data_IF_692141279865
#
_entry.id   IF_692141279865
#
_cell.length_a   1.000
_cell.length_b   1.000
_cell.length_c   1.000
_cell.angle_alpha   90.00
_cell.angle_beta   90.00
_cell.angle_gamma   90.00
#
_symmetry.space_group_name_H-M   'P 1'
#
loop_
_entity.id
_entity.type
_entity.pdbx_description
1 polymer ?
#
# COMPACT_ATOMS: atom_id res chain seq x y z
N UNK A 1 5.55 26.37 -32.35
CA UNK A 1 5.12 25.06 -33.49
C UNK A 1 5.60 23.71 -32.12
N UNK A 2 4.59 23.64 -31.11
CA UNK A 2 4.61 22.46 -29.88
C UNK A 2 5.04 21.36 -30.99
N UNK A 3 5.55 20.31 -31.07
CA UNK A 3 5.39 19.15 -31.83
C UNK A 3 4.74 18.55 -30.87
N UNK A 4 3.08 18.22 -30.93
CA UNK A 4 2.01 17.06 -30.41
C UNK A 4 2.75 16.11 -30.86
N UNK A 5 3.36 15.27 -29.35
CA UNK A 5 4.36 14.25 -29.23
C UNK A 5 3.23 13.25 -29.60
N UNK A 6 3.41 12.17 -30.65
CA UNK A 6 2.16 11.29 -30.87
C UNK A 6 2.49 10.46 -29.63
N UNK A 7 1.71 10.22 -28.75
CA UNK A 7 1.62 9.28 -27.29
C UNK A 7 2.23 7.67 -28.05
N UNK A 8 3.42 7.53 -27.88
CA UNK A 8 3.35 6.19 -28.38
C UNK A 8 2.44 5.00 -27.38
N UNK A 9 2.34 3.76 -28.42
CA UNK A 9 1.06 2.67 -27.54
C UNK A 9 2.00 2.01 -26.26
N UNK A 10 3.42 2.32 -26.09
CA UNK A 10 4.19 2.00 -24.81
C UNK A 10 3.95 2.96 -24.06
N UNK A 11 3.68 4.01 -24.12
CA UNK A 11 3.17 5.12 -23.01
C UNK A 11 1.66 4.28 -22.65
N UNK A 12 0.64 4.26 -23.06
CA UNK A 12 -0.75 3.58 -22.85
C UNK A 12 -0.42 2.35 -22.45
N UNK A 13 -0.24 1.62 -22.77
CA UNK A 13 0.66 0.41 -21.89
C UNK A 13 0.82 0.20 -20.41
N UNK A 14 1.85 1.89 -20.53
CA UNK A 14 2.27 1.42 -18.97
C UNK A 14 0.94 2.19 -18.36
N UNK A 15 0.68 3.21 -18.67
CA UNK A 15 -0.23 4.37 -17.93
C UNK A 15 -1.64 2.72 -17.40
N UNK A 16 -1.97 1.94 -18.15
CA UNK A 16 -2.77 0.65 -18.09
C UNK A 16 -2.53 0.14 -16.92
N UNK A 17 -1.32 -0.15 -17.22
CA UNK A 17 -0.72 -1.14 -16.77
C UNK A 17 -0.51 -0.66 -15.05
N UNK A 18 -0.01 0.12 -15.22
CA UNK A 18 0.24 0.67 -13.58
C UNK A 18 -0.65 1.20 -13.13
N UNK A 19 -1.59 1.51 -13.76
CA UNK A 19 -3.03 1.86 -12.93
C UNK A 19 -3.56 0.51 -12.49
N UNK A 20 -3.74 -0.28 -13.62
CA UNK A 20 -4.44 -2.14 -13.13
C UNK A 20 -3.81 -2.26 -11.72
N UNK A 21 -2.32 -2.67 -11.86
CA UNK A 21 -1.88 -3.13 -10.85
C UNK A 21 -2.04 -2.60 -9.84
N UNK A 22 -2.11 -1.12 -9.72
CA UNK A 22 -1.97 -0.31 -8.44
C UNK A 22 -3.22 -0.72 -7.91
N UNK A 23 -4.39 -0.62 -8.56
CA UNK A 23 -6.02 -0.91 -8.16
C UNK A 23 -5.99 -2.20 -7.55
N UNK A 24 -5.48 -3.52 -8.37
CA UNK A 24 -5.73 -4.61 -7.75
C UNK A 24 -5.13 -5.29 -6.61
N UNK A 25 -3.75 -4.54 -6.48
CA UNK A 25 -2.92 -4.23 -5.52
C UNK A 25 -4.04 -3.50 -4.19
N UNK A 26 -4.26 -2.44 -4.11
CA UNK A 26 -5.53 -1.92 -3.27
C UNK A 26 -6.93 -2.60 -2.63
N UNK A 27 -7.35 -3.34 -3.97
CA UNK A 27 -8.61 -4.40 -3.74
C UNK A 27 -7.79 -5.23 -2.59
N UNK A 28 -7.09 -6.46 -3.17
CA UNK A 28 -6.72 -7.53 -2.51
C UNK A 28 -6.54 -6.77 -1.01
N UNK A 29 -5.81 -5.98 -0.80
CA UNK A 29 -5.24 -5.23 0.65
C UNK A 29 -6.72 -5.10 1.31
N UNK A 30 -7.58 -4.63 0.79
CA UNK A 30 -9.11 -3.92 1.62
C UNK A 30 -9.52 -4.72 1.16
N UNK A 31 -9.89 -5.77 1.07
CA UNK A 31 -10.61 -7.10 0.93
C UNK A 31 -9.90 -8.57 1.68
N UNK A 32 -8.62 -8.92 0.90
CA UNK A 32 -8.27 -10.19 1.48
C UNK A 32 -7.73 -10.27 3.09
N UNK A 33 -6.92 -8.85 3.10
CA UNK A 33 -6.38 -8.66 4.46
C UNK A 33 -7.16 -8.41 5.30
N UNK A 34 -8.44 -7.82 5.68
CA UNK A 34 -9.00 -8.05 6.86
C UNK A 34 -9.59 -9.37 6.53
N UNK A 35 -10.06 -10.09 5.81
CA UNK A 35 -10.19 -11.60 5.84
C UNK A 35 -9.33 -12.66 6.47
N UNK A 36 -7.99 -12.49 5.98
CA UNK A 36 -6.66 -12.84 6.55
C UNK A 36 -6.89 -12.26 7.91
N UNK A 37 -6.92 -10.84 8.69
CA UNK A 37 -6.60 -11.32 9.75
C UNK A 37 -7.81 -11.87 11.10
N UNK A 38 -8.96 -11.85 10.39
CA UNK A 38 -10.27 -12.34 11.05
C UNK A 38 -10.03 -13.69 10.99
N UNK A 39 -9.57 -14.57 9.94
CA UNK A 39 -9.25 -15.99 9.84
C UNK A 39 -8.37 -16.24 10.80
N UNK A 40 -6.91 -15.73 11.11
CA UNK A 40 -5.95 -16.39 11.43
C UNK A 40 -5.41 -15.20 12.49
N UNK A 41 -5.61 -14.28 13.21
CA UNK A 41 -4.98 -13.52 14.26
C UNK A 41 -6.34 -13.11 14.99
N UNK A 42 -7.45 -12.77 14.68
CA UNK A 42 -8.57 -12.83 15.95
C UNK A 42 -9.12 -12.79 15.59
N UNK A 43 -10.40 -13.22 15.79
CA UNK A 43 -12.43 -13.28 15.67
C UNK A 43 -12.79 -11.63 16.25
N UNK A 44 -11.85 -10.23 16.32
CA UNK A 44 -12.42 -9.29 16.35
C UNK A 44 -12.18 -8.34 15.59
N UNK A 45 -13.46 -7.69 15.33
CA UNK A 45 -14.18 -6.91 14.38
C UNK A 45 -13.15 -5.03 14.93
N UNK A 46 -12.67 -5.40 16.07
CA UNK A 46 -12.22 -3.91 16.69
C UNK A 46 -10.64 -3.99 16.49
N UNK A 47 -10.18 -4.43 15.75
CA UNK A 47 -8.71 -5.20 15.58
C UNK A 47 -8.49 -4.46 13.87
N UNK A 48 -9.54 -5.29 13.71
CA UNK A 48 -9.73 -4.53 11.80
C UNK A 48 -10.17 -3.28 11.42
N UNK A 49 -10.90 -2.74 12.43
CA UNK A 49 -11.42 -1.23 12.96
C UNK A 49 -10.19 -0.04 12.97
N UNK A 50 -9.31 -0.75 13.95
CA UNK A 50 -7.93 0.00 14.14
C UNK A 50 -7.29 -0.14 13.05
N UNK A 51 -6.86 -1.33 12.46
CA UNK A 51 -5.97 -1.13 11.24
C UNK A 51 -6.25 -0.65 10.31
N UNK A 52 -7.63 -0.30 10.13
CA UNK A 52 -8.07 0.47 8.60
C UNK A 52 -7.80 1.73 8.63
N UNK A 53 -8.20 2.47 10.54
CA UNK A 53 -8.05 3.57 10.61
C UNK A 53 -6.65 4.53 10.33
N UNK A 54 -5.67 3.43 11.40
CA UNK A 54 -3.94 3.70 11.51
C UNK A 54 -3.49 3.79 9.67
N UNK A 55 -4.04 2.77 8.99
CA UNK A 55 -3.59 2.85 7.60
C UNK A 55 -4.31 3.99 6.87
N UNK A 56 -5.50 4.53 7.12
CA UNK A 56 -5.98 5.48 6.49
C UNK A 56 -5.24 6.82 6.73
N UNK A 57 -4.83 7.16 8.25
CA UNK A 57 -3.85 8.13 8.62
C UNK A 57 -2.34 7.86 7.85
N UNK A 58 -2.05 6.97 7.86
CA UNK A 58 -0.50 6.69 7.27
C UNK A 58 -0.80 6.86 5.81
N UNK A 59 -2.02 6.43 4.70
CA UNK A 59 -2.15 6.67 3.52
C UNK A 59 -1.84 8.32 3.42
N UNK A 60 -2.74 8.86 4.08
CA UNK A 60 -3.01 10.35 4.24
C UNK A 60 -1.85 11.28 4.06
N UNK A 61 -1.05 10.72 5.64
CA UNK A 61 0.45 11.43 5.64
C UNK A 61 1.62 11.38 4.44
N UNK A 62 1.61 9.93 3.86
CA UNK A 62 2.45 9.74 2.59
C UNK A 62 2.02 10.23 1.60
N UNK A 63 0.69 10.37 0.86
CA UNK A 63 0.42 11.12 0.08
C UNK A 63 0.90 12.97 -0.24
N UNK A 64 0.59 13.36 1.44
CA UNK A 64 1.42 14.61 1.25
C UNK A 64 2.90 14.84 1.10
N UNK A 65 3.41 13.78 1.95
CA UNK A 65 4.87 13.90 2.10
C UNK A 65 5.86 13.90 1.04
N UNK A 66 5.09 12.69 0.53
CA UNK A 66 5.68 12.50 -1.24
C UNK A 66 5.42 13.00 -1.88
N UNK A 67 3.64 13.62 -2.34
CA UNK A 67 3.55 14.38 -3.41
C UNK A 67 4.39 15.59 -3.42
N UNK A 68 4.54 16.57 -2.33
CA UNK A 68 5.44 17.56 -2.18
C UNK A 68 6.65 17.10 -2.41
N UNK A 69 7.02 16.10 -1.70
CA UNK A 69 8.46 15.45 -1.91
C UNK A 69 9.35 15.37 -3.22
N UNK A 70 8.06 14.83 -3.94
CA UNK A 70 7.93 14.22 -5.62
C UNK A 70 8.25 15.54 -6.53
N UNK A 71 7.54 16.61 -6.44
CA UNK A 71 7.22 17.68 -7.11
C UNK A 71 8.81 18.22 -6.89
N UNK A 72 8.99 18.34 -5.68
CA UNK A 72 10.50 19.38 -5.38
C UNK A 72 11.84 18.32 -6.19
N UNK A 73 11.60 17.65 -6.08
CA UNK A 73 13.43 16.46 -6.75
C UNK A 73 12.34 16.22 -8.36
N UNK A 74 11.93 15.72 -8.74
CA UNK A 74 11.30 15.85 -10.23
C UNK A 74 11.29 14.89 -10.60
N UNK A 75 11.82 13.87 -9.48
CA UNK A 75 12.30 12.48 -10.14
C UNK A 75 11.43 11.57 -9.69
N UNK A 76 10.11 11.25 -9.79
CA UNK A 76 8.97 10.50 -9.96
C UNK A 76 9.39 9.29 -10.16
N UNK A 77 10.10 8.73 -11.29
CA UNK A 77 10.37 7.71 -11.67
C UNK A 77 11.05 6.56 -10.30
N UNK A 78 11.97 7.01 -9.82
CA UNK A 78 12.09 6.90 -8.09
C UNK A 78 11.37 6.68 -7.07
N UNK A 79 10.30 7.56 -6.76
CA UNK A 79 9.46 7.47 -5.83
C UNK A 79 8.21 6.21 -6.36
N UNK A 80 7.68 6.02 -7.44
CA UNK A 80 6.77 4.81 -8.15
C UNK A 80 7.74 3.58 -7.84
N UNK A 81 8.72 3.46 -8.22
CA UNK A 81 9.66 2.14 -8.23
C UNK A 81 9.50 1.83 -6.71
N UNK A 82 10.31 2.31 -6.19
CA UNK A 82 10.60 2.36 -4.72
C UNK A 82 9.74 2.19 -3.42
N UNK A 83 8.30 3.10 -4.22
CA UNK A 83 7.28 2.56 -3.27
C UNK A 83 6.34 1.30 -3.20
N UNK A 84 6.20 0.85 -5.22
CA UNK A 84 5.96 -0.49 -5.46
C UNK A 84 6.74 -1.48 -4.67
N UNK A 85 7.99 -1.54 -5.02
CA UNK A 85 9.15 -2.71 -4.37
C UNK A 85 9.00 -2.45 -2.77
N UNK A 86 8.90 -1.66 -2.13
CA UNK A 86 8.53 -1.94 -0.49
C UNK A 86 7.24 -1.83 -0.26
N UNK A 87 6.55 -1.45 -0.62
CA UNK A 87 5.22 -2.21 -0.59
C UNK A 87 4.88 -3.52 -0.74
N UNK A 88 5.24 -4.36 -1.56
CA UNK A 88 5.68 -5.98 -2.34
C UNK A 88 6.44 -6.11 -0.87
N UNK A 89 7.51 -5.62 -0.38
CA UNK A 89 8.67 -5.90 0.83
C UNK A 89 7.45 -6.41 1.94
N UNK A 90 6.99 -5.22 2.81
CA UNK A 90 6.01 -4.90 3.45
C UNK A 90 4.55 -6.12 3.55
N UNK A 91 3.73 -6.11 1.80
CA UNK A 91 2.96 -7.49 1.98
C UNK A 91 3.34 -8.68 2.39
N UNK A 92 4.85 -9.17 2.16
CA UNK A 92 5.13 -10.08 2.40
C UNK A 92 5.19 -9.96 4.02
N UNK A 93 5.33 -9.32 4.19
CA UNK A 93 6.13 -9.02 6.23
C UNK A 93 4.73 -9.15 6.46
N UNK A 94 3.32 -8.39 5.78
CA UNK A 94 1.97 -8.81 6.32
C UNK A 94 1.73 -9.96 6.91
N UNK A 95 1.87 -10.82 5.78
CA UNK A 95 1.54 -12.29 5.54
C UNK A 95 1.99 -13.04 6.54
N UNK A 96 3.50 -12.77 7.15
CA UNK A 96 4.64 -13.65 7.92
C UNK A 96 3.75 -13.21 9.48
N UNK A 97 3.02 -12.44 9.55
CA UNK A 97 2.38 -11.93 11.13
C UNK A 97 1.52 -13.47 11.18
N UNK A 98 1.00 -14.00 10.79
CA UNK A 98 0.57 -15.65 10.41
C UNK A 98 1.51 -16.57 11.47
N UNK A 99 3.04 -16.38 11.54
CA UNK A 99 3.57 -17.12 12.21
C UNK A 99 3.38 -16.84 13.85
N UNK A 100 2.79 -15.37 14.04
CA UNK A 100 2.69 -15.04 15.74
C UNK A 100 1.94 -15.93 16.47
N UNK A 101 0.62 -16.42 15.47
CA UNK A 101 -0.44 -17.24 16.06
C UNK A 101 -0.42 -18.64 16.20
N UNK A 102 1.14 -18.55 15.42
CA UNK A 102 0.65 -20.27 14.82
C UNK A 102 -0.50 -21.02 13.80
N UNK A 103 -0.82 -20.40 12.73
CA UNK A 103 -1.99 -19.88 11.89
C UNK A 103 -3.47 -20.46 12.33
N UNK A 104 -3.37 -20.01 13.70
CA UNK A 104 -4.73 -20.00 14.35
C UNK A 104 -4.86 -18.84 14.95
N UNK A 105 -6.37 -18.11 15.27
CA UNK A 105 -6.56 -16.87 15.90
C UNK A 105 -5.74 -17.08 17.43
N UNK A 106 -5.84 -16.00 18.05
CA UNK A 106 -4.74 -16.06 18.93
C UNK A 106 -5.69 -16.72 20.15
N UNK A 107 -4.99 -17.58 21.28
CA UNK A 107 -5.16 -18.52 22.33
C UNK A 107 -5.45 -17.97 23.60
N UNK A 108 -4.36 -16.79 23.79
CA UNK A 108 -3.82 -16.05 24.80
C UNK A 108 -4.03 -14.11 24.34
N UNK A 109 -4.19 -13.46 25.54
CA UNK A 109 -4.34 -12.00 25.11
C UNK A 109 -2.96 -11.48 24.99
N UNK A 110 -1.68 -12.06 25.10
CA UNK A 110 -0.29 -11.65 25.61
C UNK A 110 0.02 -11.87 24.08
N UNK A 111 -0.63 -13.33 23.18
CA UNK A 111 0.02 -13.63 21.68
C UNK A 111 -0.74 -12.47 20.66
N UNK A 112 -3.03 -12.44 20.97
CA UNK A 112 -3.62 -11.65 20.54
C UNK A 112 -2.58 -9.85 20.61
N UNK A 113 -2.41 -9.37 21.61
CA UNK A 113 -1.24 -8.03 21.74
C UNK A 113 -0.74 -7.86 20.66
N UNK A 114 0.57 -9.05 20.43
CA UNK A 114 1.49 -8.86 19.82
C UNK A 114 1.28 -9.23 18.51
N UNK A 115 0.32 -9.97 18.27
CA UNK A 115 -0.02 -9.79 16.72
C UNK A 115 -0.89 -9.24 16.33
N UNK A 116 -1.84 -8.12 16.80
CA UNK A 116 -2.47 -7.50 16.79
C UNK A 116 -1.94 -6.21 16.21
N UNK A 117 -0.42 -5.80 17.02
CA UNK A 117 0.22 -4.69 17.10
C UNK A 117 1.47 -4.77 15.95
N UNK A 118 1.86 -6.31 15.54
CA UNK A 118 2.27 -6.85 14.44
C UNK A 118 1.59 -6.26 12.99
N UNK A 119 0.29 -6.35 12.97
CA UNK A 119 -0.33 -6.63 11.84
C UNK A 119 -0.94 -5.09 11.72
N UNK A 120 -1.16 -4.09 12.85
CA UNK A 120 -1.62 -2.66 12.29
C UNK A 120 -0.18 -2.16 12.09
N UNK A 121 1.34 -2.38 12.68
CA UNK A 121 2.48 -2.16 12.23
C UNK A 121 2.27 -2.47 10.40
N UNK A 122 2.27 -3.37 10.05
CA UNK A 122 2.68 -3.71 9.01
C UNK A 122 1.56 -3.40 8.04
N UNK A 123 0.74 -3.37 8.05
CA UNK A 123 -0.16 -2.97 7.14
C UNK A 123 -0.14 -1.39 7.24
N UNK A 124 0.20 -0.37 8.33
CA UNK A 124 0.37 1.19 7.73
C UNK A 124 1.21 1.23 7.21
N UNK A 125 2.64 0.41 7.65
CA UNK A 125 3.79 0.64 6.28
C UNK A 125 3.60 0.01 5.27
N UNK A 126 3.05 -0.68 4.99
CA UNK A 126 2.24 -1.63 3.37
C UNK A 126 1.42 -0.15 2.63
N UNK A 127 0.73 0.20 3.39
CA UNK A 127 -0.36 1.62 2.88
C UNK A 127 0.50 2.67 3.06
N UNK A 128 1.20 2.99 3.73
CA UNK A 128 2.29 4.26 3.45
C UNK A 128 3.30 4.19 2.42
N UNK A 129 3.73 3.00 1.80
CA UNK A 129 4.71 2.79 1.05
C UNK A 129 3.61 2.45 -0.75
N UNK A 130 2.43 1.81 -0.35
CA UNK A 130 1.84 1.95 -1.62
C UNK A 130 1.36 3.20 -1.81
N UNK A 131 0.94 4.07 -0.88
CA UNK A 131 0.36 5.37 -1.34
C UNK A 131 1.54 6.21 -1.66
N UNK A 132 2.97 6.00 -1.58
CA UNK A 132 4.11 6.41 -2.08
C UNK A 132 4.01 6.41 -3.55
N UNK A 133 3.99 5.24 -3.75
CA UNK A 133 4.31 4.59 -5.48
C UNK A 133 2.59 5.09 -6.09
N UNK A 134 1.82 4.61 -5.99
CA UNK A 134 0.48 4.78 -6.58
C UNK A 134 0.11 6.07 -6.15
N UNK A 135 -0.52 6.94 -5.38
CA UNK A 135 -1.13 8.02 -5.19
C UNK A 135 -0.38 9.08 -5.16
N UNK A 136 1.18 9.40 -4.47
CA UNK A 136 1.63 10.38 -4.85
C UNK A 136 2.62 10.47 -6.00
N UNK A 137 2.81 8.65 -6.45
CA UNK A 137 4.11 8.93 -7.13
C UNK A 137 3.35 8.85 -8.79
N UNK A 138 2.34 7.86 -9.00
CA UNK A 138 1.87 7.61 -10.65
C UNK A 138 0.71 8.73 -10.70
N UNK A 139 -0.14 8.67 -9.56
CA UNK A 139 -1.10 9.82 -9.90
C UNK A 139 -0.21 11.54 -10.41
N UNK A 140 0.86 11.82 -9.76
CA UNK A 140 1.63 12.99 -10.00
C UNK A 140 2.02 12.78 -11.67
N UNK A 141 2.74 11.71 -11.81
CA UNK A 141 3.55 11.13 -13.46
C UNK A 141 2.62 11.41 -14.24
N UNK A 142 1.60 11.22 -13.95
CA UNK A 142 -0.16 10.90 -14.71
C UNK A 142 -0.15 12.29 -15.32
N UNK A 143 -0.52 13.06 -14.52
CA UNK A 143 -0.88 14.71 -14.47
C UNK A 143 0.24 14.97 -14.90
N UNK A 144 1.60 15.08 -15.13
CA UNK A 144 2.70 15.59 -15.92
C UNK A 144 2.72 15.21 -16.99
N UNK A 145 2.49 13.78 -17.32
CA UNK A 145 2.43 13.73 -18.97
C UNK A 145 0.82 13.98 -19.03
N UNK A 146 -0.51 14.26 -18.99
CA UNK A 146 -1.32 14.96 -19.43
C UNK A 146 -1.38 16.39 -20.62
#
# INVERSE_FOLDING_TARGET
>A
MEKKRTRDIRFWVLVWGLGLVGQLCWNIENQWFNTFVYAKIAKDPTIISWMVAISAIATTIATFLFGTLSDRKGKRKNFIGIGYILWGIFTILFGTTEWITGGQPASSAQVLMLAATAVVCADALMSFFGSMGNDAGYNAWLNDMM
#
